data_IF_415940434597
#
_entry.id   IF_415940434597
#
_cell.length_a   1.000
_cell.length_b   1.000
_cell.length_c   1.000
_cell.angle_alpha   90.00
_cell.angle_beta   90.00
_cell.angle_gamma   90.00
#
_symmetry.space_group_name_H-M   'P 1'
#
loop_
_entity.id
_entity.type
_entity.pdbx_description
1 polymer ?
#
# COMPACT_ATOMS: atom_id res chain seq x y z
N UNK A 1 4.59 -2.47 -1.55
CA UNK A 1 4.68 -3.63 -0.02
C UNK A 1 4.34 -2.72 0.81
N UNK A 2 3.69 -2.80 2.46
CA UNK A 2 3.35 -2.13 3.42
C UNK A 2 2.04 -1.43 2.91
N UNK A 3 1.12 -2.23 2.30
CA UNK A 3 -0.14 -2.08 2.66
C UNK A 3 -0.74 -1.37 3.70
N UNK A 4 -0.64 -1.86 5.05
CA UNK A 4 -0.83 -1.04 6.18
C UNK A 4 -1.11 0.50 6.23
N UNK A 5 -0.02 0.87 5.63
CA UNK A 5 0.07 2.40 6.02
C UNK A 5 -0.43 3.12 4.78
N UNK A 6 -0.84 2.49 3.75
CA UNK A 6 -2.19 3.24 2.09
C UNK A 6 -3.02 2.88 3.36
N UNK A 7 -3.94 1.67 3.48
CA UNK A 7 -4.67 1.49 4.23
C UNK A 7 -5.60 2.71 5.19
N UNK A 8 -4.33 3.00 5.72
CA UNK A 8 -4.78 4.07 6.99
C UNK A 8 -5.10 5.53 5.87
N UNK A 9 -4.09 5.88 4.91
CA UNK A 9 -4.18 7.14 4.67
C UNK A 9 -5.45 7.23 3.37
N UNK A 10 -6.04 6.14 2.77
CA UNK A 10 -6.82 5.86 1.75
C UNK A 10 -8.20 5.98 2.53
N UNK A 11 -8.42 5.36 4.33
CA UNK A 11 -9.89 5.09 5.18
C UNK A 11 -9.82 6.90 5.40
N UNK A 12 -8.85 7.65 5.59
CA UNK A 12 -8.57 8.83 6.12
C UNK A 12 -9.25 10.01 5.14
N UNK A 13 -8.96 9.90 3.83
CA UNK A 13 -9.06 10.39 2.69
C UNK A 13 -10.81 10.05 2.65
N UNK A 14 -11.28 9.18 2.53
CA UNK A 14 -12.74 8.31 2.95
C UNK A 14 -13.43 9.27 3.70
N UNK A 15 -12.96 9.88 4.71
CA UNK A 15 -13.52 10.76 6.05
C UNK A 15 -13.47 12.06 5.20
N UNK A 16 -12.43 12.00 4.78
CA UNK A 16 -12.69 14.03 4.10
C UNK A 16 -12.79 14.60 2.79
N UNK A 17 -12.66 13.45 1.75
CA UNK A 17 -12.66 14.26 0.37
C UNK A 17 -14.43 13.89 0.56
N UNK A 18 -14.72 15.34 -0.16
CA UNK A 18 -16.11 15.46 -0.75
C UNK A 18 -16.25 14.93 -1.89
N UNK A 19 -17.84 14.35 -2.56
CA UNK A 19 -18.14 13.84 -3.60
C UNK A 19 -18.14 12.40 -3.98
N UNK A 20 -18.32 11.85 -2.83
CA UNK A 20 -18.69 10.19 -3.06
C UNK A 20 -17.40 9.12 -3.59
N UNK A 21 -17.91 7.83 -3.85
CA UNK A 21 -16.59 6.71 -3.92
C UNK A 21 -15.65 7.63 -5.11
N UNK A 22 -15.99 7.77 -6.42
CA UNK A 22 -15.01 8.35 -7.23
C UNK A 22 -14.11 9.30 -6.77
N UNK A 23 -14.38 10.30 -6.48
CA UNK A 23 -13.12 11.51 -5.45
C UNK A 23 -12.52 10.45 -4.69
N UNK A 24 -13.00 9.74 -3.46
CA UNK A 24 -12.04 8.98 -2.66
C UNK A 24 -11.21 8.16 -3.31
N UNK A 25 -12.00 7.23 -4.00
CA UNK A 25 -10.85 5.92 -5.00
C UNK A 25 -9.64 6.88 -5.51
N UNK A 26 -9.97 7.93 -6.41
CA UNK A 26 -8.95 8.84 -7.41
C UNK A 26 -7.91 9.13 -6.70
N UNK A 27 -8.02 9.80 -5.34
CA UNK A 27 -7.85 10.32 -4.25
C UNK A 27 -7.03 9.74 -3.35
N UNK A 28 -7.50 8.12 -3.30
CA UNK A 28 -6.53 7.14 -2.57
C UNK A 28 -5.62 6.44 -3.38
N UNK A 29 -5.85 6.38 -4.85
CA UNK A 29 -5.01 6.22 -5.94
C UNK A 29 -3.48 7.31 -5.86
N UNK A 30 -3.84 8.54 -5.58
CA UNK A 30 -2.59 9.56 -5.68
C UNK A 30 -1.93 9.68 -4.37
N UNK A 31 -2.92 9.05 -3.35
CA UNK A 31 -1.90 9.09 -2.05
C UNK A 31 -0.83 7.79 -1.98
N UNK A 32 -1.35 7.05 -2.65
CA UNK A 32 -0.69 5.98 -2.67
C UNK A 32 0.72 6.15 -3.43
N UNK A 33 0.73 6.86 -4.33
CA UNK A 33 1.66 7.19 -5.73
C UNK A 33 2.54 8.04 -4.79
N UNK A 34 1.98 9.59 -3.68
CA UNK A 34 2.71 10.25 -2.87
C UNK A 34 3.31 9.76 -1.74
N UNK A 35 2.72 8.60 -1.83
CA UNK A 35 3.74 8.32 -0.17
C UNK A 35 4.94 7.47 -0.50
N UNK A 36 4.94 6.48 -1.48
CA UNK A 36 5.75 5.76 -2.44
C UNK A 36 6.89 6.54 -2.34
N UNK A 37 6.67 7.61 -3.00
CA UNK A 37 7.86 8.91 -3.09
C UNK A 37 8.51 9.61 -1.50
N UNK A 38 8.13 8.98 -1.08
CA UNK A 38 8.83 9.19 0.35
C UNK A 38 9.39 7.66 0.78
N UNK A 39 10.73 7.88 0.99
CA UNK A 39 11.73 6.72 1.71
C UNK A 39 11.22 5.92 2.91
N UNK A 40 11.19 4.82 1.99
CA UNK A 40 10.11 4.25 3.45
C UNK A 40 11.15 2.84 3.51
N UNK A 41 12.40 2.30 3.08
CA UNK A 41 12.77 1.14 3.29
C UNK A 41 12.61 -0.11 2.78
N UNK A 42 11.63 -0.10 1.70
CA UNK A 42 11.25 -1.16 0.93
C UNK A 42 12.44 -1.78 0.23
N UNK A 43 13.26 -0.90 -0.42
CA UNK A 43 14.05 -0.62 -1.45
C UNK A 43 14.87 -2.17 -1.35
N UNK A 44 16.28 -2.69 -0.74
CA UNK A 44 16.41 -3.67 -0.12
C UNK A 44 15.18 -4.97 -0.51
N UNK A 45 14.38 -5.35 -0.10
CA UNK A 45 13.09 -5.96 -0.18
C UNK A 45 12.69 -6.47 -1.50
N UNK A 46 12.43 -4.99 -1.90
CA UNK A 46 12.78 -5.04 -3.89
C UNK A 46 13.60 -5.39 -4.68
N UNK A 47 14.72 -5.55 -4.06
CA UNK A 47 16.08 -5.22 -5.00
C UNK A 47 16.25 -7.70 -4.51
N UNK A 48 16.19 -7.99 -3.53
CA UNK A 48 16.05 -9.03 -3.22
C UNK A 48 14.71 -9.97 -3.84
N UNK A 49 13.78 -9.29 -4.33
CA UNK A 49 12.77 -10.13 -5.21
C UNK A 49 12.84 -10.48 -6.38
N UNK A 50 13.48 -9.13 -6.71
CA UNK A 50 13.99 -8.81 -8.50
C UNK A 50 14.94 -9.26 -8.66
N UNK A 51 16.27 -9.70 -7.83
CA UNK A 51 17.57 -10.62 -8.07
C UNK A 51 17.18 -12.04 -7.90
N UNK A 52 16.08 -12.22 -8.19
CA UNK A 52 15.53 -13.79 -8.08
C UNK A 52 16.07 -14.77 -9.31
N UNK A 53 16.76 -15.51 -9.36
CA UNK A 53 17.42 -16.42 -10.49
C UNK A 53 16.68 -16.78 -11.33
N UNK A 54 15.10 -17.55 -10.85
CA UNK A 54 14.27 -17.59 -12.18
C UNK A 54 12.56 -17.42 -11.53
N UNK A 55 11.85 -17.82 -12.08
CA UNK A 55 10.49 -16.61 -11.56
C UNK A 55 9.75 -17.50 -10.44
N UNK A 56 9.94 -18.95 -10.41
CA UNK A 56 9.60 -19.60 -9.03
C UNK A 56 10.07 -19.33 -7.98
N UNK A 57 11.56 -19.11 -7.87
CA UNK A 57 12.27 -18.43 -6.43
C UNK A 57 11.88 -16.99 -6.39
N UNK A 58 11.20 -16.60 -7.52
CA UNK A 58 11.21 -14.59 -7.44
C UNK A 58 9.42 -14.54 -6.47
N UNK A 59 8.45 -15.79 -7.14
CA UNK A 59 7.03 -15.79 -6.76
C UNK A 59 7.08 -16.98 -5.41
N UNK A 60 8.16 -17.67 -4.73
CA UNK A 60 8.34 -18.39 -3.91
C UNK A 60 9.16 -16.65 -2.21
N UNK A 61 9.36 -15.82 -3.44
CA UNK A 61 9.56 -14.90 -2.10
C UNK A 61 8.42 -13.58 -1.86
N UNK A 62 7.81 -13.29 -3.00
CA UNK A 62 7.30 -12.36 -3.27
C UNK A 62 5.63 -12.89 -2.77
N UNK A 63 4.93 -14.08 -2.98
CA UNK A 63 4.04 -14.40 -2.32
C UNK A 63 3.54 -14.54 -1.00
N UNK A 64 4.59 -15.13 0.11
CA UNK A 64 4.41 -14.97 1.25
C UNK A 64 4.56 -13.50 2.44
N UNK A 65 4.87 -13.09 1.60
CA UNK A 65 5.47 -11.77 1.70
C UNK A 65 4.04 -10.90 2.03
N UNK A 66 4.02 -10.91 0.28
CA UNK A 66 2.85 -10.34 -0.09
C UNK A 66 1.38 -10.34 1.07
N UNK A 67 1.39 -11.56 1.06
CA UNK A 67 -0.03 -12.37 2.13
C UNK A 67 0.05 -11.70 3.58
N UNK A 68 1.39 -11.92 4.33
CA UNK A 68 1.55 -11.31 5.42
C UNK A 68 1.22 -9.97 5.25
N UNK A 69 1.89 -9.04 4.25
CA UNK A 69 1.28 -7.93 4.47
C UNK A 69 -0.44 -7.18 4.38
N UNK A 70 -0.80 -8.07 3.08
CA UNK A 70 -2.32 -8.30 3.37
C UNK A 70 -3.14 -8.47 4.51
N UNK A 71 -2.47 -9.64 5.54
CA UNK A 71 -3.49 -9.91 6.54
C UNK A 71 -3.24 -9.23 7.67
N UNK A 72 -1.53 -8.23 7.76
CA UNK A 72 -1.84 -7.10 8.09
C UNK A 72 -2.38 -6.23 8.18
N UNK A 73 -2.63 -5.55 6.94
CA UNK A 73 -4.03 -4.53 5.97
C UNK A 73 -4.77 -4.84 6.30
N UNK A 74 -5.51 -6.04 6.32
CA UNK A 74 -6.66 -5.88 6.73
C UNK A 74 -6.82 -6.08 8.53
N UNK A 75 -6.21 -6.24 9.07
CA UNK A 75 -6.20 -5.82 10.61
C UNK A 75 -6.26 -4.92 11.04
N UNK A 76 -5.41 -3.89 10.46
CA UNK A 76 -5.78 -2.44 10.46
C UNK A 76 -6.43 -1.82 10.29
N UNK A 77 -6.93 -2.03 8.90
CA UNK A 77 -8.28 -1.98 8.54
C UNK A 77 -9.89 -2.19 9.54
N UNK A 78 -9.82 -3.47 9.97
CA UNK A 78 -10.41 -3.83 10.97
C UNK A 78 -10.50 -3.34 12.24
N UNK A 79 -9.42 -2.59 12.11
CA UNK A 79 -9.34 -1.83 14.05
C UNK A 79 -10.03 -0.99 13.57
N UNK A 80 -9.57 0.01 12.55
CA UNK A 80 -9.81 1.45 12.28
C UNK A 80 -11.35 1.30 11.93
N UNK A 81 -11.81 0.53 11.10
CA UNK A 81 -13.26 0.78 11.27
C UNK A 81 -14.02 0.44 11.93
N UNK A 82 -13.64 -0.36 13.31
CA UNK A 82 -14.05 -0.27 14.63
C UNK A 82 -14.04 0.92 15.57
N UNK A 83 -13.32 2.04 15.03
CA UNK A 83 -12.79 3.04 15.67
C UNK A 83 -13.86 4.28 15.85
N UNK A 84 -13.77 5.40 16.84
CA UNK A 84 -14.66 6.55 17.17
C UNK A 84 -14.51 7.26 15.92
N UNK A 85 -13.20 7.24 15.29
CA UNK A 85 -13.16 8.64 13.84
C UNK A 85 -13.84 8.23 12.98
N UNK A 86 -13.93 6.74 12.30
CA UNK A 86 -14.82 6.46 11.00
C UNK A 86 -16.19 6.05 11.52
N UNK A 87 -16.54 5.89 12.49
CA UNK A 87 -17.47 5.39 12.86
C UNK A 87 -19.05 6.42 12.18
N UNK A 88 -19.02 7.90 12.06
CA UNK A 88 -19.96 7.94 11.09
C UNK A 88 -19.76 8.13 9.37
N UNK A 89 -18.77 7.40 8.99
CA UNK A 89 -18.41 7.39 7.53
C UNK A 89 -18.70 6.22 7.08
N UNK A 90 -19.70 5.94 5.96
CA UNK A 90 -20.27 5.43 5.56
C UNK A 90 -19.03 3.72 4.89
N UNK A 91 -19.45 2.43 5.11
CA UNK A 91 -18.78 1.33 4.59
C UNK A 91 -18.02 1.27 3.35
N UNK A 92 -19.01 1.85 2.39
CA UNK A 92 -18.51 1.52 0.79
C UNK A 92 -17.65 2.82 0.62
N UNK A 93 -17.51 3.74 1.28
CA UNK A 93 -16.65 4.79 0.93
C UNK A 93 -15.33 4.37 1.71
N UNK A 94 -15.10 4.09 2.64
CA UNK A 94 -14.07 3.26 3.49
C UNK A 94 -13.51 2.15 3.18
N UNK A 95 -14.37 0.98 2.10
CA UNK A 95 -13.88 0.18 1.35
C UNK A 95 -13.23 0.93 -0.08
N UNK A 96 -13.69 1.65 -0.70
CA UNK A 96 -12.79 2.92 -1.76
C UNK A 96 -11.79 3.02 -1.36
N UNK A 97 -11.78 3.94 -0.49
CA UNK A 97 -10.49 4.27 0.22
C UNK A 97 -9.45 3.64 0.08
N UNK A 98 -9.69 2.69 1.07
CA UNK A 98 -8.63 1.29 1.17
C UNK A 98 -8.45 0.81 0.02
N UNK A 99 -9.28 0.20 -0.74
CA UNK A 99 -9.08 -0.44 -2.53
C UNK A 99 -8.19 0.47 -3.05
N UNK A 100 -8.90 2.05 -3.41
CA UNK A 100 -7.76 2.98 -4.24
C UNK A 100 -6.66 3.12 -3.63
N UNK A 101 -6.39 3.52 -2.63
CA UNK A 101 -4.77 3.25 -1.83
C UNK A 101 -4.17 2.03 -1.87
N UNK A 102 -5.05 0.81 -2.26
CA UNK A 102 -3.84 -0.74 -2.72
C UNK A 102 -3.26 -1.19 -4.10
N UNK A 103 -4.64 -0.12 -4.85
CA UNK A 103 -4.62 -0.46 -6.43
C UNK A 103 -3.39 -0.72 -7.50
N UNK A 104 -2.54 0.10 -7.02
CA UNK A 104 -1.04 0.42 -7.65
C UNK A 104 -0.05 -0.99 -7.70
N UNK A 105 -0.70 -1.22 -6.26
CA UNK A 105 0.98 -2.96 -5.61
C UNK A 105 -0.31 -3.84 -6.18
N UNK A 106 -1.55 -3.80 -6.06
CA UNK A 106 -2.44 -5.14 -7.00
C UNK A 106 -2.08 -5.47 -8.32
N UNK A 107 -2.15 -4.04 -9.04
CA UNK A 107 -1.89 -4.14 -10.69
C UNK A 107 -0.36 -4.65 -10.52
N UNK A 108 0.63 -4.35 -9.22
CA UNK A 108 2.14 -4.91 -9.84
C UNK A 108 2.40 -6.26 -9.57
N UNK A 109 1.50 -6.47 -8.06
CA UNK A 109 1.46 -8.24 -8.04
C UNK A 109 0.89 -9.22 -9.30
N UNK A 110 -0.45 -8.41 -10.00
CA UNK A 110 -0.88 -8.94 -10.95
C UNK A 110 0.23 -9.80 -12.08
N UNK A 111 0.87 -8.46 -12.46
CA UNK A 111 1.77 -8.55 -13.64
C UNK A 111 2.39 -9.53 -13.54
N UNK A 112 3.13 -9.32 -12.26
CA UNK A 112 4.26 -10.71 -11.58
C UNK A 112 3.73 -12.11 -11.41
N UNK A 113 2.42 -12.13 -11.32
CA UNK A 113 1.31 -13.28 -11.29
C UNK A 113 1.74 -13.65 -13.08
N UNK A 114 1.35 -12.95 -13.97
CA UNK A 114 1.47 -13.26 -15.41
C UNK A 114 2.81 -13.18 -15.88
N UNK A 115 3.27 -14.63 -16.80
CA UNK A 115 4.29 -15.09 -17.11
C UNK A 115 4.33 -13.95 -18.58
N UNK A 116 3.39 -13.53 -19.49
CA UNK A 116 2.96 -12.24 -20.17
C UNK A 116 2.12 -11.64 -20.14
N UNK A 117 2.63 -10.39 -19.19
CA UNK A 117 1.47 -9.13 -18.77
C UNK A 117 1.50 -8.51 -20.07
N UNK A 118 0.13 -8.17 -20.33
CA UNK A 118 -0.27 -7.19 -21.25
C UNK A 118 0.69 -5.84 -21.22
N UNK A 119 0.65 -5.06 -22.31
CA UNK A 119 1.61 -3.86 -22.25
C UNK A 119 0.99 -2.64 -21.74
N UNK A 120 -0.32 -2.98 -21.39
CA UNK A 120 -1.39 -1.31 -20.47
C UNK A 120 -0.61 -1.91 -19.31
N UNK A 121 -0.59 -3.08 -18.90
CA UNK A 121 -0.34 -3.06 -16.90
C UNK A 121 1.38 -2.97 -16.84
N UNK A 122 2.17 -3.18 -18.00
CA UNK A 122 3.20 -3.00 -18.05
C UNK A 122 3.72 -1.35 -17.96
N UNK A 123 2.86 -1.09 -18.78
CA UNK A 123 2.82 0.82 -18.27
C UNK A 123 2.78 1.46 -17.22
N UNK A 124 1.27 0.49 -16.64
CA UNK A 124 0.99 1.27 -15.27
C UNK A 124 2.02 0.73 -14.22
N UNK A 125 2.54 -0.13 -14.40
CA UNK A 125 3.86 -0.85 -13.29
C UNK A 125 4.86 0.30 -13.34
N UNK A 126 5.42 0.81 -14.34
CA UNK A 126 6.46 1.81 -15.06
C UNK A 126 5.98 3.31 -14.62
N UNK A 127 4.63 3.64 -14.38
CA UNK A 127 4.33 4.48 -13.90
C UNK A 127 4.43 4.84 -12.34
N UNK A 128 3.67 3.41 -11.82
CA UNK A 128 4.00 3.07 -10.24
C UNK A 128 5.54 3.40 -9.65
N UNK A 129 6.13 2.47 -10.58
CA UNK A 129 7.85 2.26 -10.35
C UNK A 129 8.31 3.57 -10.47
N UNK A 130 8.41 4.62 -10.94
CA UNK A 130 8.31 5.87 -11.64
C UNK A 130 8.61 7.16 -10.34
N UNK A 131 7.22 6.43 -9.64
CA UNK A 131 6.57 7.24 -8.37
C UNK A 131 7.72 6.78 -6.94
N UNK A 132 8.21 5.69 -6.70
CA UNK A 132 8.98 5.33 -5.90
C UNK A 132 10.18 6.52 -5.74
N UNK A 133 10.36 6.59 -4.36
CA UNK A 133 12.18 6.64 -4.02
C UNK A 133 13.12 5.88 -4.56
N UNK A 134 13.95 6.53 -5.32
CA UNK A 134 15.11 5.59 -6.20
C UNK A 134 16.53 6.52 -5.28
N UNK A 135 16.53 7.32 -4.69
CA UNK A 135 17.84 7.66 -4.30
C UNK A 135 18.20 6.67 -3.13
N UNK A 136 19.65 7.25 -3.06
CA UNK A 136 20.28 5.82 -1.69
C UNK A 136 19.01 6.34 -0.76
N UNK A 137 18.58 5.08 -0.34
CA UNK A 137 17.57 5.14 0.89
C UNK A 137 18.34 5.05 1.70
N UNK A 138 17.89 6.40 2.77
CA UNK A 138 18.42 6.65 3.61
C UNK A 138 18.38 5.69 4.78
N UNK A 139 17.07 4.72 4.81
CA UNK A 139 16.38 3.97 5.62
C UNK A 139 16.90 2.32 5.67
N UNK A 140 17.05 1.56 6.76
CA UNK A 140 17.60 0.16 6.40
C UNK A 140 16.09 -0.17 6.34
N UNK A 141 16.09 -1.38 5.68
CA UNK A 141 14.80 -2.57 5.83
C UNK A 141 14.16 -2.48 7.27
N UNK A 142 14.71 -2.42 8.67
CA UNK A 142 14.60 -2.86 9.68
C UNK A 142 13.68 -1.10 10.29
N UNK A 143 14.65 -0.15 10.04
CA UNK A 143 14.32 1.80 10.14
C UNK A 143 13.12 1.78 9.74
N UNK A 144 12.66 1.24 8.18
CA UNK A 144 11.74 1.82 7.40
C UNK A 144 10.52 0.47 8.25
N UNK A 145 10.58 -0.31 8.39
CA UNK A 145 9.74 -1.38 9.15
C UNK A 145 9.14 -0.37 10.43
N UNK A 146 9.94 -0.65 11.50
CA UNK A 146 9.93 0.49 12.74
C UNK A 146 9.51 1.84 12.71
N UNK A 147 9.85 2.53 11.48
CA UNK A 147 9.14 3.89 11.09
C UNK A 147 7.70 3.64 10.59
N UNK A 148 6.83 2.95 9.79
CA UNK A 148 5.81 2.17 9.77
C UNK A 148 4.53 1.47 10.80
N UNK A 149 5.80 0.99 11.74
CA UNK A 149 4.62 0.39 12.45
C UNK A 149 4.49 1.15 13.25
N UNK A 150 5.50 2.36 14.04
CA UNK A 150 4.95 3.65 14.68
C UNK A 150 3.42 4.41 13.86
N UNK A 151 4.13 4.37 12.81
CA UNK A 151 2.85 5.65 11.79
C UNK A 151 1.67 4.67 12.29
N UNK A 152 1.35 3.45 11.86
CA UNK A 152 0.45 2.73 11.76
C UNK A 152 -0.17 3.30 13.34
N UNK A 153 0.75 2.37 14.60
CA UNK A 153 0.18 2.81 15.91
C UNK A 153 -0.20 4.00 16.11
N UNK A 154 0.62 5.14 16.00
CA UNK A 154 -0.11 6.36 16.04
C UNK A 154 -1.09 6.54 15.64
N UNK A 155 -1.92 6.45 13.87
CA UNK A 155 -2.76 6.50 13.61
C UNK A 155 -3.72 5.97 13.83
N UNK A 156 -3.49 4.86 14.80
CA UNK A 156 -4.79 3.78 15.51
C UNK A 156 -4.88 4.58 16.69
N UNK A 157 -3.83 4.76 17.52
CA UNK A 157 -4.39 5.18 18.72
C UNK A 157 -5.24 6.91 18.45
N UNK A 158 -4.31 7.68 17.42
CA UNK A 158 -5.12 8.71 17.46
C UNK A 158 -6.65 8.63 17.04
N UNK A 159 -7.13 7.58 16.01
CA UNK A 159 -8.42 6.82 15.63
C UNK A 159 -9.59 6.52 16.57
N UNK A 160 -8.98 6.11 17.85
CA UNK A 160 -9.37 5.95 19.21
C UNK A 160 -9.48 6.99 20.39
N UNK A 161 -9.28 8.05 20.24
CA UNK A 161 -9.60 9.48 20.92
C UNK A 161 -10.02 10.62 20.54
#
# INVERSE_FOLDING_TARGET
MFSPVHIVAGMALAKVVPGGEIPVFLTAILSHLALDAIPHGDTGIGHWVHSSPDRKTKLSRLLPMSIADQLIALIVFLILLRSPAFAAVPLPLLLTGAIGSMLPDYLTGIRDLLQRPPSWLETLHRLHDRCHFHDRDPFSIRGGLIFQALLILVSIFLAWR
#
